data_IF_101608085112
#
_entry.id   IF_101608085112
#
_cell.length_a   1.000
_cell.length_b   1.000
_cell.length_c   1.000
_cell.angle_alpha   90.00
_cell.angle_beta   90.00
_cell.angle_gamma   90.00
#
_symmetry.space_group_name_H-M   'P 1'
#
loop_
_entity.id
_entity.type
_entity.pdbx_description
1 polymer ?
#
# COMPACT_ATOMS: atom_id res chain seq x y z
N UNK A 1 3.55 14.04 -27.59
CA UNK A 1 5.10 14.93 -27.52
C UNK A 1 5.56 14.46 -26.23
N UNK A 2 6.61 14.60 -25.77
CA UNK A 2 7.57 14.23 -24.62
C UNK A 2 6.77 14.28 -23.61
N UNK A 3 6.92 13.28 -22.82
CA UNK A 3 6.38 13.14 -20.82
C UNK A 3 5.16 13.32 -20.58
N UNK A 4 4.07 12.97 -22.39
CA UNK A 4 2.29 12.56 -22.20
C UNK A 4 1.94 11.89 -21.42
N UNK A 5 3.32 10.64 -21.25
CA UNK A 5 2.87 9.59 -21.02
C UNK A 5 3.20 9.22 -19.07
N UNK A 6 3.94 10.51 -18.94
CA UNK A 6 4.57 10.61 -17.39
C UNK A 6 3.83 11.52 -16.45
N UNK A 7 2.88 12.35 -17.34
CA UNK A 7 1.74 12.81 -17.18
C UNK A 7 0.34 12.05 -16.97
N UNK A 8 0.21 11.20 -17.73
CA UNK A 8 -1.17 9.93 -17.35
C UNK A 8 -0.24 9.22 -16.13
N UNK A 9 0.44 9.08 -15.91
CA UNK A 9 1.13 8.15 -14.75
C UNK A 9 0.82 8.97 -13.15
N UNK A 10 1.16 10.19 -13.19
CA UNK A 10 0.77 11.20 -12.25
C UNK A 10 -0.55 11.27 -12.14
N UNK A 11 -1.41 11.82 -12.88
CA UNK A 11 -2.67 11.78 -12.74
C UNK A 11 -3.18 10.22 -12.42
N UNK A 12 -2.74 9.19 -12.57
CA UNK A 12 -3.35 8.24 -11.90
C UNK A 12 -2.98 8.37 -10.54
N UNK A 13 -1.34 8.78 -10.00
CA UNK A 13 -1.21 8.67 -8.89
C UNK A 13 -2.43 9.97 -7.61
N UNK A 14 -2.36 10.59 -8.58
CA UNK A 14 -3.58 11.72 -8.14
C UNK A 14 -4.85 11.03 -7.63
N UNK A 15 -5.88 10.63 -8.40
CA UNK A 15 -6.56 9.55 -8.45
C UNK A 15 -6.37 8.44 -7.53
N UNK A 16 -5.86 7.97 -7.36
CA UNK A 16 -5.32 7.01 -6.09
C UNK A 16 -5.31 7.52 -4.87
N UNK A 17 -4.88 8.53 -4.35
CA UNK A 17 -4.50 9.71 -3.80
C UNK A 17 -6.19 10.10 -3.11
N UNK A 18 -6.95 10.37 -4.15
CA UNK A 18 -8.29 10.75 -3.79
C UNK A 18 -9.61 9.48 -2.93
N UNK A 19 -8.91 8.14 -3.93
CA UNK A 19 -9.64 6.96 -3.87
C UNK A 19 -8.87 6.48 -2.41
N UNK A 20 -7.89 6.54 -2.03
CA UNK A 20 -7.48 5.82 -1.04
C UNK A 20 -6.99 4.23 -1.01
N UNK A 21 -7.56 4.52 -2.34
CA UNK A 21 -6.85 2.69 -2.91
C UNK A 21 -5.82 2.19 -3.69
N UNK A 22 -5.17 1.50 -3.67
CA UNK A 22 -4.16 1.51 -4.22
C UNK A 22 -4.47 0.28 -5.76
N UNK A 23 -4.01 0.96 -7.05
CA UNK A 23 -4.46 0.29 -8.53
C UNK A 23 -3.22 -0.71 -8.60
N UNK A 24 -3.24 -1.61 -9.44
CA UNK A 24 -2.68 -3.20 -10.03
C UNK A 24 -1.54 -1.86 -10.31
N UNK A 25 -0.04 -1.86 -10.02
CA UNK A 25 1.06 -1.81 -10.70
C UNK A 25 1.09 -1.27 -12.22
N UNK A 26 1.27 -0.43 -12.40
CA UNK A 26 0.93 -0.49 -14.48
C UNK A 26 2.74 -0.21 -14.42
N UNK A 27 3.16 -1.50 -15.34
CA UNK A 27 4.37 -1.84 -15.89
C UNK A 27 4.40 -1.42 -17.04
N UNK A 28 3.13 -1.75 -17.64
CA UNK A 28 3.25 -1.06 -19.26
C UNK A 28 3.71 0.67 -19.57
N UNK A 29 2.97 1.07 -18.71
CA UNK A 29 3.22 2.83 -18.91
C UNK A 29 5.00 3.27 -18.00
N UNK A 30 4.98 2.56 -16.89
CA UNK A 30 6.93 2.55 -16.35
C UNK A 30 7.79 2.34 -17.51
N UNK A 31 7.40 1.56 -18.24
CA UNK A 31 8.26 0.51 -19.16
C UNK A 31 8.26 1.76 -20.47
N UNK A 32 7.54 1.96 -20.84
CA UNK A 32 7.18 3.12 -22.07
C UNK A 32 7.96 4.13 -21.40
N UNK A 33 8.11 4.80 -19.94
CA UNK A 33 8.37 5.91 -19.94
C UNK A 33 10.10 5.87 -19.72
N UNK A 34 10.27 4.74 -19.40
CA UNK A 34 11.51 4.40 -19.56
C UNK A 34 12.34 4.08 -20.39
N UNK A 35 11.39 3.97 -21.62
CA UNK A 35 12.02 3.46 -23.07
C UNK A 35 12.28 4.87 -23.52
N UNK A 36 11.16 6.04 -23.32
CA UNK A 36 11.27 7.26 -23.60
C UNK A 36 12.51 7.74 -23.02
N UNK A 37 12.70 7.82 -21.57
CA UNK A 37 13.83 8.31 -21.26
C UNK A 37 15.33 7.87 -21.78
N UNK A 38 15.46 6.82 -22.05
CA UNK A 38 16.58 5.57 -22.78
C UNK A 38 16.63 6.69 -24.44
N UNK A 39 15.42 6.45 -24.97
CA UNK A 39 15.45 7.52 -26.46
C UNK A 39 16.28 8.84 -26.10
N UNK A 40 15.78 9.38 -25.45
CA UNK A 40 15.97 10.87 -25.14
C UNK A 40 17.76 11.06 -24.78
N UNK A 41 17.98 10.16 -23.82
CA UNK A 41 19.24 9.90 -23.74
C UNK A 41 20.34 9.62 -24.85
N UNK A 42 19.70 8.86 -25.97
CA UNK A 42 20.62 8.25 -26.71
C UNK A 42 20.80 9.58 -27.66
N UNK A 43 19.43 10.13 -27.95
CA UNK A 43 19.41 11.58 -29.09
C UNK A 43 20.03 12.65 -28.53
N UNK A 44 20.19 12.94 -27.02
CA UNK A 44 20.99 13.98 -26.82
C UNK A 44 22.88 13.26 -26.37
N UNK A 45 23.09 12.41 -26.58
CA UNK A 45 24.62 11.49 -26.83
C UNK A 45 24.38 11.92 -28.39
N UNK A 46 24.06 11.57 -29.05
CA UNK A 46 24.31 11.80 -30.66
C UNK A 46 24.58 13.25 -31.01
N UNK A 47 23.91 14.30 -30.55
CA UNK A 47 23.66 15.71 -30.62
C UNK A 47 25.37 16.41 -29.78
N UNK A 48 25.49 15.81 -28.75
CA UNK A 48 26.82 15.97 -28.32
C UNK A 48 28.28 15.72 -28.97
N UNK A 49 27.76 14.03 -29.94
CA UNK A 49 29.01 13.12 -30.57
C UNK A 49 28.90 13.93 -31.67
N UNK A 50 28.67 14.66 -32.24
CA UNK A 50 28.09 16.13 -33.17
C UNK A 50 29.08 17.21 -33.13
N UNK A 51 29.07 17.48 -32.03
CA UNK A 51 29.94 18.80 -31.55
C UNK A 51 31.76 18.39 -31.54
N UNK A 52 32.22 19.27 -32.19
CA UNK A 52 33.91 19.08 -32.17
C UNK A 52 34.28 18.93 -31.01
N UNK A 53 35.41 18.01 -31.21
CA UNK A 53 35.95 17.55 -29.38
C UNK A 53 36.31 18.74 -29.06
N UNK A 54 36.95 19.20 -27.81
CA UNK A 54 37.38 19.93 -27.18
C UNK A 54 37.02 21.27 -27.20
N UNK A 55 35.64 21.44 -28.01
CA UNK A 55 34.46 22.97 -27.27
C UNK A 55 33.95 22.76 -26.60
N UNK A 56 33.73 23.55 -25.27
CA UNK A 56 33.24 23.80 -24.15
C UNK A 56 31.87 24.05 -24.44
N UNK A 57 30.87 22.85 -24.03
CA UNK A 57 29.47 22.36 -24.14
C UNK A 57 28.79 24.15 -23.93
N UNK A 58 29.01 24.95 -23.17
CA UNK A 58 28.61 26.26 -22.70
C UNK A 58 29.41 27.35 -24.06
N UNK A 59 30.47 27.28 -24.69
CA UNK A 59 30.42 28.02 -25.72
C UNK A 59 30.07 27.12 -27.09
N UNK A 60 29.84 26.13 -27.23
CA UNK A 60 29.20 25.67 -28.00
C UNK A 60 27.57 26.25 -28.43
N UNK A 61 27.22 26.31 -27.29
CA UNK A 61 25.93 26.76 -26.82
C UNK A 61 25.50 28.03 -27.17
N UNK A 62 26.80 29.04 -26.73
CA UNK A 62 26.49 30.19 -27.12
C UNK A 62 27.00 30.74 -28.68
N UNK A 63 27.33 29.99 -29.32
CA UNK A 63 27.69 30.01 -30.86
C UNK A 63 26.45 29.42 -31.73
N UNK A 64 25.99 28.52 -31.18
CA UNK A 64 24.60 27.75 -31.73
C UNK A 64 23.31 27.84 -31.34
N UNK A 65 22.44 29.00 -30.79
CA UNK A 65 21.50 29.25 -29.97
C UNK A 65 20.39 27.88 -30.14
N UNK A 66 20.22 27.36 -31.59
CA UNK A 66 18.99 26.67 -31.72
C UNK A 66 19.88 25.37 -31.11
N UNK A 67 20.71 24.90 -31.69
CA UNK A 67 21.26 23.72 -30.89
C UNK A 67 21.52 23.98 -29.09
N UNK A 68 21.74 24.54 -28.80
CA UNK A 68 21.90 24.93 -26.86
C UNK A 68 20.25 24.52 -26.68
N UNK A 69 19.43 25.27 -27.37
CA UNK A 69 17.44 25.44 -26.98
C UNK A 69 17.44 23.68 -27.18
N UNK A 70 17.68 23.03 -28.09
CA UNK A 70 17.58 21.64 -28.29
C UNK A 70 18.14 21.06 -27.06
N UNK A 71 19.29 20.89 -26.48
CA UNK A 71 19.82 20.22 -25.89
C UNK A 71 18.91 20.47 -24.33
N UNK A 72 18.70 21.62 -23.95
CA UNK A 72 18.26 22.24 -23.02
C UNK A 72 16.29 21.14 -22.89
N UNK A 73 16.10 21.49 -23.97
CA UNK A 73 14.77 20.65 -24.02
C UNK A 73 14.42 19.74 -23.76
N UNK A 74 15.45 18.61 -24.27
CA UNK A 74 15.77 17.38 -24.12
C UNK A 74 16.12 16.82 -22.79
N UNK A 75 17.22 17.69 -22.28
CA UNK A 75 17.32 17.79 -20.91
C UNK A 75 16.65 17.54 -19.43
N UNK A 76 15.34 18.95 -19.63
CA UNK A 76 14.69 19.12 -19.19
C UNK A 76 12.87 18.35 -19.05
N UNK A 77 13.23 17.55 -20.25
CA UNK A 77 11.89 16.55 -21.06
C UNK A 77 12.45 15.67 -19.72
N UNK A 78 13.60 15.01 -20.00
CA UNK A 78 13.96 13.88 -19.21
C UNK A 78 14.07 13.50 -17.66
N UNK A 79 14.10 15.36 -17.17
CA UNK A 79 14.36 15.36 -15.81
C UNK A 79 12.71 15.36 -15.52
N UNK A 80 11.97 15.91 -16.64
CA UNK A 80 10.29 15.50 -15.69
C UNK A 80 9.85 14.58 -16.33
N UNK A 81 10.37 13.48 -16.74
CA UNK A 81 10.16 11.51 -16.99
C UNK A 81 10.63 11.51 -15.60
N UNK A 82 11.77 11.33 -15.04
CA UNK A 82 12.63 10.98 -13.93
C UNK A 82 11.50 11.60 -12.99
N UNK A 83 11.22 12.93 -12.09
CA UNK A 83 10.20 13.21 -11.41
C UNK A 83 9.05 12.74 -11.34
N UNK A 84 8.29 12.73 -12.19
CA UNK A 84 7.19 11.71 -12.21
C UNK A 84 7.12 10.64 -11.78
N UNK A 85 8.21 9.55 -12.44
CA UNK A 85 8.48 8.01 -12.33
C UNK A 85 8.94 7.98 -10.33
N UNK A 86 9.64 9.13 -10.27
CA UNK A 86 9.67 8.89 -8.45
C UNK A 86 8.58 9.20 -7.63
N UNK A 87 8.07 10.60 -8.03
CA UNK A 87 6.59 10.57 -7.59
C UNK A 87 5.68 9.49 -7.60
N UNK A 88 5.75 8.85 -8.70
CA UNK A 88 4.95 7.71 -8.77
C UNK A 88 5.79 6.62 -7.32
N UNK A 89 6.14 6.05 -7.69
CA UNK A 89 6.81 5.64 -7.02
C UNK A 89 7.02 5.51 -5.17
N UNK A 90 7.12 6.58 -4.61
CA UNK A 90 6.94 7.73 -3.80
C UNK A 90 6.07 7.25 -2.98
N UNK A 91 4.66 8.00 -3.61
CA UNK A 91 3.17 7.66 -3.25
C UNK A 91 2.92 6.39 -3.08
N UNK A 92 3.64 5.05 -3.90
CA UNK A 92 3.12 3.87 -4.03
C UNK A 92 3.74 2.95 -2.31
N UNK A 93 4.87 3.37 -2.43
CA UNK A 93 5.49 3.15 -1.54
C UNK A 93 5.39 3.62 -0.15
N UNK A 94 5.21 5.16 0.11
CA UNK A 94 4.00 5.63 1.60
C UNK A 94 2.81 5.01 1.45
N UNK A 95 1.89 5.05 0.85
CA UNK A 95 0.83 4.04 1.03
C UNK A 95 1.12 2.63 1.43
N UNK A 96 2.14 1.71 1.03
CA UNK A 96 2.15 0.48 1.95
C UNK A 96 2.60 0.87 3.26
N UNK A 97 3.56 1.50 3.58
CA UNK A 97 4.03 1.49 4.73
C UNK A 97 2.74 2.10 5.36
N UNK A 98 2.34 3.22 5.20
CA UNK A 98 0.84 3.69 6.15
C UNK A 98 0.16 2.22 5.88
N UNK A 99 -0.36 1.46 5.17
CA UNK A 99 -1.17 -0.02 5.37
C UNK A 99 0.33 -1.05 6.45
N UNK A 100 1.09 -1.23 6.50
CA UNK A 100 1.72 -1.77 7.38
C UNK A 100 1.93 -1.59 8.94
N UNK A 101 1.84 -0.06 8.64
CA UNK A 101 1.65 0.57 10.19
C UNK A 101 0.16 0.71 10.90
N UNK A 102 -0.13 0.32 9.79
CA UNK A 102 -2.10 -0.02 10.51
C UNK A 102 -2.52 -1.01 10.88
N UNK A 103 -1.26 -2.34 10.29
CA UNK A 103 -1.91 -3.52 11.02
C UNK A 103 -0.68 -3.86 11.81
N UNK A 104 -0.53 -3.28 12.23
CA UNK A 104 0.92 -3.83 13.26
C UNK A 104 2.21 -4.33 13.34
N UNK A 105 2.69 -4.00 11.83
CA UNK A 105 3.93 -4.55 11.16
C UNK A 105 3.81 -6.00 11.18
N UNK A 106 2.95 -6.37 10.55
CA UNK A 106 2.29 -7.65 10.27
C UNK A 106 2.32 -7.91 8.90
N UNK A 107 3.46 -8.53 7.97
CA UNK A 107 3.06 -8.33 6.41
C UNK A 107 2.22 -9.39 6.42
N UNK A 108 1.82 -10.49 6.86
CA UNK A 108 0.48 -11.28 6.55
C UNK A 108 -0.91 -10.79 6.60
N UNK A 109 -0.96 -9.94 7.25
CA UNK A 109 -2.23 -9.14 7.55
C UNK A 109 -2.37 -8.12 6.54
N UNK A 110 -1.27 -7.49 6.01
CA UNK A 110 -1.32 -6.51 5.08
C UNK A 110 -1.67 -6.98 3.73
N UNK A 111 -1.02 -8.82 3.35
CA UNK A 111 -1.33 -9.55 2.21
C UNK A 111 -2.49 -9.87 1.87
N UNK A 112 -3.39 -10.62 3.62
CA UNK A 112 -4.38 -11.30 3.33
C UNK A 112 -5.44 -10.04 3.57
N UNK A 113 -5.86 -9.56 2.95
CA UNK A 113 -7.23 -8.83 2.39
C UNK A 113 -8.40 -9.47 2.04
N UNK A 114 -8.98 -10.21 2.91
CA UNK A 114 -10.64 -10.94 2.96
C UNK A 114 -11.20 -9.72 2.66
N UNK A 115 -11.18 -8.91 1.56
CA UNK A 115 -12.60 -8.48 0.93
C UNK A 115 -13.67 -9.03 0.88
N UNK A 116 -14.42 -9.43 2.38
CA UNK A 116 -15.79 -9.87 2.33
C UNK A 116 -16.95 -8.92 2.52
N UNK A 117 -16.65 -7.79 1.64
CA UNK A 117 -18.01 -7.09 1.29
C UNK A 117 -19.06 -7.42 -0.02
N UNK A 118 -19.52 -8.76 0.53
CA UNK A 118 -20.96 -9.20 -0.87
C UNK A 118 -20.65 -10.49 -0.57
N UNK A 119 -21.28 -11.19 0.40
CA UNK A 119 -22.29 -12.65 0.44
C UNK A 119 -23.62 -12.85 0.94
N UNK A 120 -24.08 -11.74 0.71
CA UNK A 120 -26.18 -11.52 0.97
C UNK A 120 -26.36 -12.40 -0.53
N UNK A 121 -26.17 -13.52 -0.71
CA UNK A 121 -26.61 -14.33 -1.92
C UNK A 121 -26.61 -15.58 -2.03
N UNK A 122 -27.11 -16.81 -1.12
CA UNK A 122 -28.11 -17.87 -1.32
C UNK A 122 -28.34 -18.59 0.09
N UNK A 123 -29.71 -18.27 0.52
CA UNK A 123 -30.46 -19.39 0.99
C UNK A 123 -30.90 -20.23 -0.22
N UNK A 124 -30.51 -21.71 0.10
CA UNK A 124 -31.04 -22.42 -0.20
C UNK A 124 -30.25 -24.21 -0.10
N UNK A 125 -30.65 -24.66 0.88
CA UNK A 125 -30.78 -26.37 0.20
C UNK A 125 -29.54 -27.02 0.04
N UNK A 126 -28.78 -27.78 1.36
CA UNK A 126 -28.82 -29.45 1.39
C UNK A 126 -28.30 -30.37 0.23
N UNK A 127 -27.36 -31.36 1.18
CA UNK A 127 -26.70 -32.54 0.04
C UNK A 127 -25.57 -32.98 -0.68
N UNK A 128 -24.56 -33.13 -0.43
CA UNK A 128 -24.12 -34.24 -0.54
C UNK A 128 -23.28 -33.98 -2.26
N UNK A 129 -21.63 -34.80 -2.39
CA UNK A 129 -20.93 -34.67 -3.34
C UNK A 129 -19.59 -34.57 -3.32
N UNK A 130 -18.81 -35.86 -3.00
CA UNK A 130 -17.19 -36.20 -3.23
C UNK A 130 -17.04 -36.10 -4.67
N UNK A 131 -15.91 -34.84 -4.81
CA UNK A 131 -15.40 -34.79 -6.45
C UNK A 131 -14.33 -33.76 -6.34
N UNK A 132 -12.85 -34.09 -6.74
CA UNK A 132 -11.68 -33.39 -7.40
C UNK A 132 -12.19 -31.97 -7.60
N UNK A 133 -11.47 -30.61 -6.96
CA UNK A 133 -11.56 -29.56 -7.77
C UNK A 133 -10.20 -28.69 -7.27
N UNK A 134 -8.95 -29.15 -7.55
CA UNK A 134 -7.77 -28.43 -6.85
C UNK A 134 -7.50 -27.55 -8.40
N UNK A 135 -8.45 -26.16 -7.70
CA UNK A 135 -7.94 -25.43 -8.84
C UNK A 135 -8.48 -23.58 -9.20
N UNK A 136 -9.45 -23.89 -8.14
CA UNK A 136 -10.56 -22.62 -8.00
C UNK A 136 -10.32 -21.39 -6.96
N UNK A 137 -9.34 -21.81 -5.86
CA UNK A 137 -9.23 -20.96 -4.96
C UNK A 137 -8.13 -20.01 -4.80
N UNK A 138 -7.84 -19.33 -6.17
CA UNK A 138 -7.20 -18.37 -6.33
C UNK A 138 -7.49 -17.01 -6.92
N UNK A 139 -8.67 -17.03 -7.33
CA UNK A 139 -9.15 -15.97 -8.06
C UNK A 139 -10.22 -14.95 -6.84
N UNK A 140 -10.22 -15.54 -5.72
CA UNK A 140 -10.38 -14.30 -4.70
C UNK A 140 -9.61 -13.98 -3.85
N UNK A 141 -8.17 -14.25 -3.95
CA UNK A 141 -7.12 -13.79 -3.32
C UNK A 141 -6.44 -12.42 -3.88
N UNK A 142 -7.27 -11.80 -4.80
CA UNK A 142 -7.09 -10.56 -5.33
C UNK A 142 -6.85 -9.52 -4.67
N UNK A 143 -6.57 -9.95 -3.47
CA UNK A 143 -5.81 -8.95 -2.07
C UNK A 143 -4.72 -8.52 -2.59
N UNK A 144 -4.23 -7.11 -2.08
CA UNK A 144 -3.31 -6.29 -2.12
C UNK A 144 -2.17 -6.75 -3.47
N UNK A 145 -1.49 -7.82 -2.67
CA UNK A 145 -0.25 -9.19 -3.18
C UNK A 145 -0.67 -8.69 -4.81
N UNK A 146 -1.71 -9.04 -5.37
CA UNK A 146 -1.93 -9.37 -6.73
C UNK A 146 -2.22 -8.25 -7.47
N UNK A 147 -2.20 -6.91 -7.04
CA UNK A 147 -1.89 -5.11 -7.41
C UNK A 147 -0.25 -5.01 -7.36
N UNK A 148 0.37 -5.38 -6.32
CA UNK A 148 1.96 -5.07 -6.14
C UNK A 148 2.87 -5.66 -7.17
N UNK A 149 3.98 -5.31 -7.61
CA UNK A 149 5.05 -5.90 -8.25
C UNK A 149 6.12 -6.39 -7.63
N UNK A 150 6.20 -7.83 -7.98
CA UNK A 150 7.55 -8.32 -7.30
C UNK A 150 8.35 -7.71 -6.68
N UNK A 151 8.89 -6.17 -7.73
CA UNK A 151 10.01 -5.38 -6.44
C UNK A 151 9.84 -4.90 -5.24
N UNK A 152 7.99 -4.67 -6.05
CA UNK A 152 7.80 -3.97 -4.67
C UNK A 152 7.52 -4.63 -3.02
N UNK A 153 7.01 -6.29 -3.49
CA UNK A 153 6.84 -7.08 -2.46
C UNK A 153 8.50 -7.52 -1.70
N UNK A 154 9.26 -7.47 -2.67
CA UNK A 154 11.39 -7.68 -1.90
C UNK A 154 11.25 -6.52 -0.87
N UNK A 155 10.76 -5.39 -1.50
CA UNK A 155 10.77 -3.92 -0.45
C UNK A 155 9.94 -3.98 1.11
N UNK A 156 8.86 -4.52 0.67
CA UNK A 156 7.96 -4.73 1.48
C UNK A 156 8.63 -5.58 2.67
N UNK A 157 9.21 -6.73 2.11
CA UNK A 157 9.28 -7.94 3.04
C UNK A 157 10.78 -7.27 3.98
N UNK A 158 11.88 -6.57 3.20
CA UNK A 158 12.62 -6.23 3.76
C UNK A 158 12.46 -4.80 4.54
N UNK A 159 11.41 -4.53 4.53
CA UNK A 159 10.95 -2.79 5.47
C UNK A 159 10.15 -3.98 6.61
N UNK A 160 9.55 -4.67 6.61
CA UNK A 160 8.81 -5.47 7.75
C UNK A 160 10.28 -5.75 8.29
N UNK A 161 11.16 -6.50 7.67
CA UNK A 161 12.22 -7.21 8.55
C UNK A 161 12.97 -6.31 9.31
N UNK A 162 13.43 -4.88 8.58
CA UNK A 162 13.47 -3.96 9.47
C UNK A 162 13.04 -3.27 10.68
N UNK A 163 11.79 -3.52 10.53
CA UNK A 163 10.45 -2.79 11.18
C UNK A 163 10.73 -4.07 12.50
N UNK A 164 11.19 -5.37 12.50
CA UNK A 164 11.09 -6.19 13.07
C UNK A 164 12.28 -6.14 14.18
N UNK A 165 13.50 -6.46 13.27
CA UNK A 165 14.73 -5.80 14.14
C UNK A 165 15.13 -5.15 14.88
N UNK A 166 14.13 -3.51 14.29
CA UNK A 166 13.83 -2.21 15.75
C UNK A 166 13.03 -2.48 16.63
N UNK A 167 11.95 -2.92 16.15
CA UNK A 167 10.72 -3.49 17.39
C UNK A 167 11.77 -4.52 18.32
N UNK A 168 12.71 -5.54 18.16
CA UNK A 168 13.04 -6.22 18.99
C UNK A 168 14.39 -5.85 19.98
N UNK A 169 13.99 -4.87 19.88
CA UNK A 169 15.00 -3.94 21.00
C UNK A 169 14.31 -2.85 22.34
N UNK A 170 13.36 -3.23 21.58
CA UNK A 170 12.56 -2.00 22.35
C UNK A 170 11.36 -3.29 23.36
N UNK A 171 10.88 -4.30 22.92
CA UNK A 171 9.51 -5.12 23.39
C UNK A 171 9.62 -5.41 24.91
N UNK A 172 10.84 -5.32 25.79
CA UNK A 172 10.48 -4.77 27.13
C UNK A 172 10.18 -3.88 27.59
N UNK A 173 10.12 -2.41 27.00
CA UNK A 173 9.46 -1.21 27.25
C UNK A 173 7.78 -0.79 26.47
N UNK A 174 8.43 -1.35 25.30
CA UNK A 174 7.04 -0.46 24.64
C UNK A 174 6.85 -1.22 23.32
N UNK A 175 5.50 -1.67 23.02
CA UNK A 175 4.87 -2.01 21.37
C UNK A 175 5.29 -0.84 20.04
N UNK A 176 6.25 -0.91 19.86
CA UNK A 176 5.57 0.49 18.26
C UNK A 176 4.56 0.34 17.42
N UNK A 177 4.51 -0.89 17.17
CA UNK A 177 3.43 -1.27 16.54
C UNK A 177 2.30 -1.69 16.98
N UNK A 178 1.55 -1.39 18.37
CA UNK A 178 0.50 -1.13 18.95
C UNK A 178 0.09 0.04 17.90
N UNK A 179 -0.91 -0.76 17.30
CA UNK A 179 -1.93 0.48 16.49
C UNK A 179 -2.80 1.30 17.38
N UNK A 180 -2.29 2.17 17.52
CA UNK A 180 -2.75 3.77 18.47
C UNK A 180 -4.64 3.68 18.24
N UNK A 181 -5.02 3.09 17.39
CA UNK A 181 -6.32 2.85 16.94
C UNK A 181 -7.28 2.98 17.89
N UNK A 182 -8.06 3.78 18.18
CA UNK A 182 -9.68 3.79 17.93
C UNK A 182 -10.27 3.19 16.99
N UNK A 183 -11.24 1.66 17.28
CA UNK A 183 -12.13 1.92 16.30
C UNK A 183 -13.17 2.42 16.20
N UNK A 184 -13.19 2.93 14.93
CA UNK A 184 -14.34 3.55 14.83
C UNK A 184 -15.52 3.92 14.99
N UNK A 185 -14.91 5.09 16.39
CA UNK A 185 -15.99 6.39 16.15
C UNK A 185 -16.51 7.10 15.46
N UNK A 186 -17.56 6.62 14.37
CA UNK A 186 -18.21 7.97 13.74
C UNK A 186 -18.44 8.76 13.90
N UNK A 187 -17.36 10.01 13.86
CA UNK A 187 -17.40 11.52 13.75
C UNK A 187 -18.25 11.39 12.78
N UNK A 188 -19.04 12.49 12.80
CA UNK A 188 -20.36 12.92 12.17
C UNK A 188 -20.16 14.03 11.70
N UNK A 189 -18.63 14.31 11.36
CA UNK A 189 -18.12 15.50 10.86
C UNK A 189 -17.24 15.32 9.56
N UNK A 190 -16.67 14.45 9.16
CA UNK A 190 -15.86 13.88 7.78
C UNK A 190 -16.29 13.17 7.10
N UNK A 191 -17.31 13.30 6.18
CA UNK A 191 -17.49 12.43 5.64
C UNK A 191 -16.19 11.77 4.85
N UNK A 192 -15.95 10.64 4.96
CA UNK A 192 -14.65 9.85 4.39
C UNK A 192 -13.93 9.06 4.87
N UNK A 193 -14.34 7.76 4.86
CA UNK A 193 -13.60 6.37 5.12
C UNK A 193 -13.43 5.91 6.91
N UNK A 194 -13.02 4.54 6.80
CA UNK A 194 -13.14 4.08 8.07
C UNK A 194 -11.46 4.58 8.28
N UNK A 195 -11.12 5.66 9.00
CA UNK A 195 -9.78 5.89 9.17
C UNK A 195 -9.79 5.46 10.76
N UNK A 196 -9.08 4.39 11.31
CA UNK A 196 -8.92 3.81 12.63
C UNK A 196 -7.97 5.58 13.27
N UNK A 197 -8.89 5.65 14.19
CA UNK A 197 -9.07 7.29 14.57
C UNK A 197 -7.55 6.72 15.84
N UNK A 198 -6.80 8.01 15.52
CA UNK A 198 -5.28 7.89 16.55
C UNK A 198 -5.89 8.32 17.68
N UNK A 199 -6.01 8.00 18.75
CA UNK A 199 -6.34 8.26 20.45
C UNK A 199 -5.94 7.31 21.45
N UNK A 200 -5.58 8.24 22.91
CA UNK A 200 -5.16 7.38 23.74
C UNK A 200 -6.59 6.34 24.39
N UNK A 201 -6.47 4.85 25.00
CA UNK A 201 -7.22 4.58 25.52
C UNK A 201 -8.00 5.08 26.63
N UNK A 202 -9.31 5.13 26.29
CA UNK A 202 -10.44 5.73 26.95
C UNK A 202 -11.01 5.24 28.39
N UNK A 203 -11.04 3.98 28.43
CA UNK A 203 -11.82 2.46 29.25
C UNK A 203 -10.26 1.57 28.59
N UNK A 204 -10.23 0.92 30.14
CA UNK A 204 -9.90 -0.36 30.23
C UNK A 204 -10.36 -1.67 29.83
N UNK A 205 -11.43 -1.51 30.16
CA UNK A 205 -12.28 -2.88 29.42
C UNK A 205 -13.08 -1.95 28.72
N UNK A 206 -13.33 -2.75 27.20
CA UNK A 206 -13.64 -2.78 26.20
C UNK A 206 -14.98 -3.66 25.70
N UNK A 207 -16.03 -3.31 25.53
CA UNK A 207 -16.85 -4.20 24.53
C UNK A 207 -16.93 -4.27 23.43
N UNK A 208 -16.48 -5.75 22.84
CA UNK A 208 -16.45 -5.78 21.96
C UNK A 208 -17.29 -6.76 21.26
N UNK A 209 -17.94 -6.87 19.68
CA UNK A 209 -18.11 -7.58 18.84
C UNK A 209 -17.48 -8.50 18.18
N UNK A 210 -18.01 -10.03 18.35
CA UNK A 210 -16.67 -11.05 17.26
C UNK A 210 -17.55 -11.09 15.64
N UNK A 211 -16.98 -10.73 14.92
CA UNK A 211 -17.32 -10.53 13.50
C UNK A 211 -17.26 -12.17 13.26
N UNK A 212 -16.15 -12.82 13.48
CA UNK A 212 -15.84 -14.39 13.02
C UNK A 212 -16.33 -15.40 14.15
N UNK A 213 -16.32 -16.76 13.72
CA UNK A 213 -16.61 -17.68 14.77
C UNK A 213 -14.80 -18.26 14.54
N UNK A 214 -14.69 -17.99 15.91
CA UNK A 214 -13.02 -18.83 16.31
C UNK A 214 -13.02 -19.31 17.40
N UNK A 215 -13.30 -20.95 17.79
CA UNK A 215 -13.22 -21.71 19.23
C UNK A 215 -11.47 -21.69 19.28
N UNK A 216 -11.25 -21.31 20.92
CA UNK A 216 -10.23 -21.53 21.01
C UNK A 216 -8.77 -20.41 20.53
N UNK A 217 -9.25 -19.29 20.96
CA UNK A 217 -8.50 -18.20 20.68
C UNK A 217 -7.53 -18.35 21.75
N UNK A 218 -5.99 -18.29 21.82
CA UNK A 218 -4.59 -17.74 22.78
C UNK A 218 -4.89 -16.51 22.41
N UNK A 219 -5.05 -15.92 23.60
CA UNK A 219 -4.76 -14.66 24.21
C UNK A 219 -3.67 -14.72 25.33
N UNK A 220 -3.02 -13.85 25.74
CA UNK A 220 -2.01 -13.64 26.54
C UNK A 220 -2.49 -13.79 28.47
N UNK A 221 -3.79 -14.10 28.34
CA UNK A 221 -4.43 -14.39 29.85
C UNK A 221 -5.39 -15.40 30.01
N UNK A 222 -5.52 -16.22 28.41
CA UNK A 222 -6.37 -17.50 28.46
C UNK A 222 -6.78 -17.38 26.60
N UNK A 223 -7.79 -18.38 26.93
CA UNK A 223 -8.31 -18.86 25.88
C UNK A 223 -9.53 -18.42 25.99
N UNK A 224 -10.17 -17.75 24.49
CA UNK A 224 -11.07 -17.12 24.07
C UNK A 224 -11.85 -17.63 22.66
N UNK A 225 -13.35 -18.07 23.71
CA UNK A 225 -13.96 -18.32 22.18
C UNK A 225 -14.50 -17.23 21.95
N UNK A 226 -14.54 -17.20 20.64
CA UNK A 226 -15.21 -16.34 19.75
C UNK A 226 -16.49 -16.88 18.98
N UNK A 227 -17.90 -16.43 19.21
CA UNK A 227 -19.21 -17.17 18.65
C UNK A 227 -19.35 -15.20 17.62
N UNK A 228 -19.10 -15.31 16.36
CA UNK A 228 -20.50 -14.40 15.28
C UNK A 228 -21.08 -13.94 16.18
N UNK A 229 -21.34 -12.70 16.16
CA UNK A 229 -22.23 -12.02 16.54
C UNK A 229 -22.34 -11.66 18.25
N UNK A 230 -21.44 -12.29 19.07
CA UNK A 230 -21.82 -12.61 20.44
C UNK A 230 -21.20 -11.26 20.93
N UNK A 231 -21.19 -10.18 22.07
CA UNK A 231 -20.82 -8.92 23.01
C UNK A 231 -20.40 -9.77 23.87
N UNK A 232 -19.18 -9.10 23.64
CA UNK A 232 -18.51 -9.65 25.26
C UNK A 232 -17.53 -8.56 25.59
N UNK A 233 -17.02 -8.46 27.18
CA UNK A 233 -16.17 -7.22 27.80
C UNK A 233 -15.55 -7.27 27.71
N UNK A 234 -14.12 -7.54 27.44
CA UNK A 234 -12.75 -7.84 27.30
C UNK A 234 -11.63 -6.82 27.84
N UNK A 235 -10.47 -6.83 28.28
CA UNK A 235 -9.54 -6.21 28.65
C UNK A 235 -9.12 -5.47 27.06
N UNK A 236 -8.64 -4.26 26.98
CA UNK A 236 -7.88 -3.92 26.11
C UNK A 236 -7.08 -4.41 25.43
N UNK A 237 -6.30 -4.31 25.72
CA UNK A 237 -4.91 -5.68 25.74
C UNK A 237 -4.86 -6.74 25.18
N UNK A 238 -5.87 -7.49 25.59
CA UNK A 238 -6.56 -8.43 25.36
C UNK A 238 -6.67 -8.67 24.00
N UNK A 239 -7.50 -7.82 23.35
CA UNK A 239 -8.03 -7.67 22.18
C UNK A 239 -7.88 -7.05 21.28
N UNK A 240 -6.43 -5.77 21.39
CA UNK A 240 -6.25 -5.00 20.27
C UNK A 240 -5.07 -5.73 18.99
N UNK A 241 -4.81 -7.13 19.19
CA UNK A 241 -3.95 -8.06 18.55
C UNK A 241 -5.27 -8.56 17.40
N UNK A 242 -6.57 -8.60 17.81
CA UNK A 242 -7.79 -9.22 17.69
C UNK A 242 -8.56 -8.58 16.32
N UNK A 243 -8.63 -6.72 16.89
CA UNK A 243 -9.03 -6.04 16.34
C UNK A 243 -8.49 -5.79 14.83
N UNK A 244 -7.11 -5.69 15.15
CA UNK A 244 -6.72 -5.59 14.05
C UNK A 244 -6.44 -6.17 12.92
N UNK A 245 -6.41 -7.83 13.47
CA UNK A 245 -6.50 -8.97 12.90
C UNK A 245 -7.88 -8.54 11.80
N UNK A 246 -9.15 -8.14 12.13
CA UNK A 246 -10.78 -7.70 11.75
C UNK A 246 -11.85 -8.70 12.40
N UNK A 247 -11.60 -9.25 13.35
CA UNK A 247 -11.22 -10.17 13.73
C UNK A 247 -13.12 -9.92 14.88
N UNK A 248 -12.53 -8.86 15.83
CA UNK A 248 -12.87 -8.12 16.65
C UNK A 248 -13.70 -6.61 16.32
N UNK A 249 -14.97 -6.29 16.27
CA UNK A 249 -15.16 -4.86 16.26
C UNK A 249 -15.93 -4.58 17.33
N UNK A 250 -15.43 -2.99 17.50
CA UNK A 250 -15.46 -2.66 19.34
C UNK A 250 -16.96 -2.15 18.83
N UNK A 251 -17.55 -2.07 20.13
CA UNK A 251 -18.92 -1.39 19.94
C UNK A 251 -18.81 -0.13 21.33
N UNK A 252 -18.36 1.12 20.32
CA UNK A 252 -18.49 2.35 21.70
C UNK A 252 -19.68 2.22 22.24
N UNK A 253 -20.61 2.33 23.46
CA UNK A 253 -21.29 3.06 24.07
C UNK A 253 -21.78 4.33 23.82
#
# INVERSE_FOLDING_TARGET
MYGDQALRLVTECRNMEATGSLKPYNESLVRLILLETRQIHTSLSTLLSSLPPGTDVDVAAQSDLSLGAQLLTLHHSAQRNKRCLLAYHEWRMGWLKRRLWARGGALGLVLEEKEERGSTSSVTAAAGGEGQGAGAGAAARADVRSKLSPQELTWLRDYASLVTAFKSELLDITDLTAPLGQAAGRSHADGGGSIIGWGPPKELMVTVVATRDAREVMTEMGMLNLRRGERMRVRRTEVEGLIVRGWLEVLEE
#
